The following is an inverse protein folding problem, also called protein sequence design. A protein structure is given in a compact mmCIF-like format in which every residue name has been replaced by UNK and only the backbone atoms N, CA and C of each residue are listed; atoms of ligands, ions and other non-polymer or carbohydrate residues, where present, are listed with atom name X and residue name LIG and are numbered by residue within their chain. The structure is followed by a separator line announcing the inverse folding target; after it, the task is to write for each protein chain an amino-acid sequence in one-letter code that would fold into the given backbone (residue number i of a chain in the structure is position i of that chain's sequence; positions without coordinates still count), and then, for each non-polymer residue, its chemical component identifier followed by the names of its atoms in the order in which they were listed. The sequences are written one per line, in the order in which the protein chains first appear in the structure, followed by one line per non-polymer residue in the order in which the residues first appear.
data_IF_180168481980
#
_entry.id   IF_180168481980
#
_cell.length_a   1.000
_cell.length_b   1.000
_cell.length_c   1.000
_cell.angle_alpha   90.00
_cell.angle_beta   90.00
_cell.angle_gamma   90.00
#
_symmetry.space_group_name_H-M   'P 1'
#
loop_
_entity.id
_entity.type
_entity.pdbx_description
1 polymer ?
#
# COMPACT_ATOMS: atom_id res chain seq x y z
N UNK A 1 -46.99 42.68 -17.27
CA UNK A 1 -46.02 42.22 -17.54
C UNK A 1 -45.11 41.43 -16.78
N UNK A 2 -45.41 39.93 -16.33
CA UNK A 2 -44.93 39.36 -15.04
C UNK A 2 -43.72 38.56 -15.69
N UNK A 3 -42.41 39.33 -15.27
CA UNK A 3 -41.12 38.51 -15.69
C UNK A 3 -40.76 37.69 -14.72
N UNK A 4 -40.58 36.58 -15.58
CA UNK A 4 -40.12 35.21 -14.55
C UNK A 4 -38.82 35.28 -14.48
N UNK A 5 -38.29 35.17 -13.79
CA UNK A 5 -36.98 35.02 -13.44
C UNK A 5 -36.66 33.37 -13.35
N UNK A 6 -35.91 33.05 -14.53
CA UNK A 6 -35.62 31.59 -14.06
C UNK A 6 -33.93 31.92 -13.56
N UNK A 7 -34.27 30.96 -12.08
CA UNK A 7 -33.08 30.74 -11.44
C UNK A 7 -32.00 29.55 -12.06
N UNK A 8 -31.66 29.62 -12.72
CA UNK A 8 -30.29 28.41 -13.42
C UNK A 8 -29.44 27.69 -12.16
N UNK A 9 -30.10 26.50 -11.23
CA UNK A 9 -29.03 25.78 -10.25
C UNK A 9 -28.21 25.02 -11.44
N UNK A 10 -27.09 25.42 -11.07
CA UNK A 10 -25.78 25.24 -11.38
C UNK A 10 -25.09 23.71 -10.48
N UNK A 11 -25.90 22.70 -10.43
CA UNK A 11 -25.36 21.64 -10.05
C UNK A 11 -24.09 21.09 -10.18
N UNK A 12 -23.00 21.82 -9.36
CA UNK A 12 -21.46 21.55 -9.44
C UNK A 12 -21.40 20.14 -8.85
N UNK A 13 -21.14 19.40 -9.65
CA UNK A 13 -21.28 17.58 -9.40
C UNK A 13 -19.38 17.52 -9.12
N UNK A 14 -19.05 18.08 -7.69
CA UNK A 14 -18.17 17.85 -7.48
C UNK A 14 -17.73 16.15 -6.50
N UNK A 15 -17.40 15.50 -8.05
CA UNK A 15 -17.12 14.02 -7.56
C UNK A 15 -16.11 13.80 -6.95
N UNK A 16 -15.92 13.25 -5.89
CA UNK A 16 -14.72 12.90 -5.03
C UNK A 16 -13.35 12.81 -6.19
N UNK A 17 -12.33 13.08 -5.64
CA UNK A 17 -11.13 13.32 -6.40
C UNK A 17 -10.36 12.02 -6.83
N UNK A 18 -10.71 11.25 -7.35
CA UNK A 18 -9.59 9.90 -8.04
C UNK A 18 -8.26 10.49 -7.86
N UNK A 19 -7.49 9.04 -6.76
CA UNK A 19 -6.21 9.12 -6.61
C UNK A 19 -5.30 8.75 -7.79
N UNK A 20 -4.59 9.53 -8.12
CA UNK A 20 -3.78 8.98 -9.67
C UNK A 20 -3.18 7.63 -9.28
N UNK A 21 -2.96 7.03 -8.41
CA UNK A 21 -2.20 5.74 -7.72
C UNK A 21 -2.70 5.23 -7.60
N UNK A 22 -2.72 3.61 -7.42
CA UNK A 22 -3.00 2.57 -6.70
C UNK A 22 -3.04 2.75 -4.97
N UNK A 23 -3.85 2.29 -4.44
CA UNK A 23 -4.02 2.25 -3.01
C UNK A 23 -3.08 1.21 -2.72
N UNK A 24 -2.79 0.19 -3.37
CA UNK A 24 -1.17 -0.62 -2.83
C UNK A 24 -0.51 -0.73 -4.50
N UNK A 25 0.55 -1.09 -3.47
CA UNK A 25 1.51 -1.01 -4.98
C UNK A 25 1.65 -2.35 -5.30
N UNK A 26 1.92 -2.71 -6.94
CA UNK A 26 1.12 -3.23 -7.74
C UNK A 26 1.69 -2.90 -8.65
N UNK A 27 2.07 -3.80 -9.65
CA UNK A 27 2.27 -3.97 -11.19
C UNK A 27 1.59 -3.39 -12.00
N UNK A 28 2.20 -3.08 -13.40
CA UNK A 28 1.29 -2.54 -13.88
C UNK A 28 0.30 -3.27 -15.02
N UNK A 29 1.09 -4.94 -15.08
CA UNK A 29 0.34 -6.20 -15.88
C UNK A 29 -0.01 -6.72 -14.41
N UNK A 30 -1.46 -7.50 -14.53
CA UNK A 30 -2.04 -8.40 -13.48
C UNK A 30 -2.01 -7.57 -12.71
N UNK A 31 -2.05 -6.41 -12.31
CA UNK A 31 -2.19 -5.87 -10.25
C UNK A 31 -1.84 -6.47 -9.18
N UNK A 32 -0.42 -7.00 -9.88
CA UNK A 32 0.48 -8.18 -8.60
C UNK A 32 1.00 -7.11 -7.51
N UNK A 33 0.54 -7.22 -6.44
CA UNK A 33 0.80 -6.57 -5.15
C UNK A 33 2.34 -6.95 -4.80
N UNK A 34 3.35 -6.07 -4.34
CA UNK A 34 4.89 -5.85 -3.47
C UNK A 34 5.67 -6.95 -4.09
N UNK A 35 5.56 -6.75 -5.68
CA UNK A 35 6.17 -7.86 -6.30
C UNK A 35 6.01 -8.91 -6.83
N UNK A 36 4.86 -9.43 -6.29
CA UNK A 36 4.61 -10.81 -5.74
C UNK A 36 4.61 -11.50 -4.16
N UNK A 37 5.32 -10.75 -3.35
CA UNK A 37 6.03 -11.51 -2.24
C UNK A 37 4.76 -11.46 -1.70
N UNK A 38 4.62 -12.58 -0.70
CA UNK A 38 4.37 -13.37 0.02
C UNK A 38 4.24 -12.53 1.30
N UNK A 39 2.97 -11.92 2.02
CA UNK A 39 2.77 -10.76 2.71
C UNK A 39 2.86 -11.95 4.27
N UNK A 40 2.51 -12.93 4.27
CA UNK A 40 2.33 -13.61 5.70
C UNK A 40 3.74 -14.17 5.83
N UNK A 41 4.59 -14.91 4.62
CA UNK A 41 5.72 -14.81 5.51
C UNK A 41 6.95 -14.35 6.37
N UNK A 42 6.74 -12.95 5.76
CA UNK A 42 7.41 -12.10 7.07
C UNK A 42 7.37 -12.73 8.46
N UNK A 43 6.30 -12.25 8.44
CA UNK A 43 5.82 -12.65 10.03
C UNK A 43 5.62 -14.08 10.47
N UNK A 44 5.64 -15.10 9.57
CA UNK A 44 5.96 -16.40 10.04
C UNK A 44 7.23 -17.16 9.75
N UNK A 45 8.20 -16.48 8.75
CA UNK A 45 9.21 -17.05 8.39
C UNK A 45 10.60 -16.13 8.60
N UNK A 46 10.19 -14.90 8.81
CA UNK A 46 11.33 -13.78 9.00
C UNK A 46 11.90 -13.73 7.84
N UNK A 47 11.53 -13.25 6.38
CA UNK A 47 12.14 -13.77 5.28
C UNK A 47 11.35 -12.90 4.26
N UNK A 48 11.87 -12.37 3.29
CA UNK A 48 11.19 -12.18 2.27
C UNK A 48 10.75 -13.74 1.14
N UNK A 49 9.77 -13.92 0.99
CA UNK A 49 9.15 -15.66 0.46
C UNK A 49 8.63 -14.89 -1.05
N UNK A 50 8.92 -15.55 -1.98
CA UNK A 50 7.80 -15.57 -3.67
C UNK A 50 6.39 -16.14 -3.35
N UNK A 51 5.49 -15.69 -3.61
CA UNK A 51 4.43 -16.09 -3.77
C UNK A 51 4.20 -16.57 -5.16
N UNK A 52 2.94 -17.48 -5.31
CA UNK A 52 3.06 -18.10 -6.43
C UNK A 52 1.44 -17.64 -6.90
N UNK A 53 1.76 -17.52 -8.11
CA UNK A 53 -0.05 -17.22 -9.00
C UNK A 53 -0.84 -18.07 -8.71
N UNK A 54 -0.82 -19.42 -8.43
CA UNK A 54 -1.83 -20.34 -7.80
C UNK A 54 -2.22 -20.17 -7.11
N UNK A 55 -1.85 -19.37 -5.82
CA UNK A 55 -1.98 -19.07 -4.39
C UNK A 55 -2.14 -17.21 -4.37
N UNK A 56 -3.42 -16.80 -5.23
CA UNK A 56 -3.58 -15.86 -4.66
C UNK A 56 -4.85 -14.92 -4.36
N UNK A 57 -5.32 -13.99 -4.00
CA UNK A 57 -6.03 -13.72 -3.11
C UNK A 57 -6.56 -12.16 -3.43
N UNK A 58 -7.74 -11.84 -3.72
CA UNK A 58 -7.72 -10.28 -4.35
C UNK A 58 -7.83 -9.27 -3.40
N UNK A 59 -7.25 -8.19 -3.05
CA UNK A 59 -7.64 -7.71 -2.21
C UNK A 59 -6.86 -5.95 -2.20
N UNK A 60 -8.16 -5.40 -1.73
CA UNK A 60 -7.51 -3.70 -2.13
C UNK A 60 -7.05 -3.68 -3.26
N UNK A 61 -7.69 -3.99 -4.35
CA UNK A 61 -7.35 -3.83 -5.37
C UNK A 61 -6.42 -4.22 -6.29
N UNK A 62 -5.81 -5.11 -5.66
CA UNK A 62 -4.63 -6.02 -6.46
C UNK A 62 -4.90 -7.06 -5.89
N UNK A 63 -3.89 -7.81 -6.52
CA UNK A 63 -3.86 -9.50 -6.77
C UNK A 63 -2.60 -10.13 -5.51
N UNK A 64 -2.72 -10.13 -4.49
CA UNK A 64 -1.42 -10.83 -3.71
C UNK A 64 -0.97 -12.30 -3.50
N UNK A 65 -0.04 -12.50 -3.71
CA UNK A 65 0.39 -13.76 -4.01
C UNK A 65 1.19 -14.65 -2.70
N UNK A 66 0.81 -16.17 -2.16
CA UNK A 66 1.39 -16.69 -1.35
C UNK A 66 2.25 -18.09 -1.73
N UNK A 67 2.97 -18.34 -0.80
CA UNK A 67 3.95 -19.41 -1.19
C UNK A 67 3.03 -21.14 -1.30
N UNK A 68 2.04 -20.77 -0.78
CA UNK A 68 0.74 -21.55 0.08
C UNK A 68 -0.84 -21.20 -0.10
N UNK A 69 -1.51 -22.73 -0.12
CA UNK A 69 -3.12 -22.45 0.64
C UNK A 69 -3.14 -22.09 1.80
N UNK A 70 -2.46 -21.66 2.61
CA UNK A 70 -2.47 -22.39 4.34
C UNK A 70 -2.07 -20.52 4.31
N UNK A 71 -1.35 -19.84 3.75
CA UNK A 71 -0.97 -18.26 3.78
C UNK A 71 -1.55 -17.34 3.14
N UNK A 72 -2.44 -18.19 2.07
CA UNK A 72 -3.42 -16.82 1.33
C UNK A 72 -4.87 -17.32 2.05
N UNK A 73 -4.80 -18.41 2.80
CA UNK A 73 -5.82 -18.26 3.70
C UNK A 73 -6.01 -17.32 4.95
N UNK A 74 -4.90 -17.34 5.64
CA UNK A 74 -4.68 -16.57 6.53
C UNK A 74 -4.71 -15.04 6.41
N UNK A 75 -4.56 -14.94 5.35
CA UNK A 75 -4.32 -13.22 4.92
C UNK A 75 -5.87 -12.96 4.20
N UNK A 76 -6.47 -14.00 3.68
CA UNK A 76 -7.72 -13.71 3.35
C UNK A 76 -8.57 -13.21 4.70
N UNK A 77 -8.81 -13.96 5.62
CA UNK A 77 -8.88 -14.24 6.83
C UNK A 77 -8.66 -12.96 7.91
N UNK A 78 -7.82 -12.23 7.67
CA UNK A 78 -7.17 -11.00 8.53
C UNK A 78 -6.05 -10.16 7.64
N UNK A 79 -6.80 -9.58 6.54
CA UNK A 79 -5.53 -8.99 5.00
C UNK A 79 -5.21 -8.03 6.39
N UNK A 80 -5.50 -6.99 6.75
CA UNK A 80 -4.80 -5.91 7.69
C UNK A 80 -3.79 -6.29 8.57
N UNK A 81 -3.83 -7.57 9.35
CA UNK A 81 -2.93 -8.31 10.06
C UNK A 81 -1.24 -8.49 9.19
N UNK A 82 -1.91 -8.69 7.71
CA UNK A 82 -0.63 -9.22 6.83
C UNK A 82 -0.26 -8.07 5.87
N UNK A 83 -0.63 -7.45 6.08
CA UNK A 83 -0.39 -6.35 4.60
C UNK A 83 0.49 -5.40 5.52
N UNK A 84 1.52 -4.62 4.34
CA UNK A 84 2.22 -3.98 4.90
C UNK A 84 1.88 -2.55 4.69
N UNK A 85 2.02 -1.39 5.49
CA UNK A 85 1.93 -0.30 5.95
C UNK A 85 2.22 0.72 4.14
N UNK A 86 1.53 1.53 4.36
CA UNK A 86 1.34 2.60 3.66
C UNK A 86 0.71 1.83 1.97
N UNK A 87 -0.08 0.72 1.89
CA UNK A 87 -0.22 0.02 0.79
C UNK A 87 0.90 -0.64 0.28
N UNK A 88 2.21 -0.78 0.82
CA UNK A 88 3.63 -1.77 0.84
C UNK A 88 4.22 -0.87 -0.29
N UNK A 89 3.94 0.73 -0.41
CA UNK A 89 4.94 1.52 -0.92
C UNK A 89 6.17 2.00 -0.53
N UNK A 90 6.95 2.37 -0.24
CA UNK A 90 8.59 2.80 0.04
C UNK A 90 8.13 3.34 1.49
N UNK A 91 8.33 2.89 2.51
CA UNK A 91 8.14 3.36 3.96
C UNK A 91 8.74 4.94 4.34
N UNK A 92 9.76 4.70 3.74
CA UNK A 92 10.66 5.94 3.64
C UNK A 92 10.25 7.47 2.41
N UNK A 93 10.11 6.91 1.22
CA UNK A 93 9.03 8.06 0.24
C UNK A 93 8.02 8.54 0.94
N UNK A 94 7.07 7.74 1.56
CA UNK A 94 5.96 8.10 2.09
C UNK A 94 6.44 9.15 3.46
N UNK A 95 6.78 8.69 4.51
CA UNK A 95 7.29 9.53 4.98
C UNK A 95 8.13 11.11 4.25
N UNK A 96 8.51 10.98 3.28
CA UNK A 96 9.13 12.19 3.23
C UNK A 96 8.05 13.08 1.46
N UNK A 97 6.85 12.46 1.78
CA UNK A 97 5.89 13.17 0.93
C UNK A 97 4.94 12.37 -0.18
N UNK A 98 6.03 11.51 -0.59
CA UNK A 98 5.80 10.61 -2.38
C UNK A 98 5.83 9.51 -2.37
N UNK A 99 5.62 8.43 -3.04
CA UNK A 99 5.60 6.64 -3.45
C UNK A 99 7.30 6.74 -3.70
N UNK A 100 7.38 5.18 -3.90
CA UNK A 100 8.30 4.74 -4.51
C UNK A 100 7.87 3.07 -4.49
N UNK A 101 8.26 2.28 -5.64
CA UNK A 101 8.09 0.67 -5.37
C UNK A 101 9.19 0.39 -4.01
N UNK A 102 9.58 -1.41 -4.20
CA UNK A 102 10.17 -1.46 -2.69
C UNK A 102 11.24 -2.28 -3.39
N UNK A 103 11.84 -3.08 -2.64
CA UNK A 103 12.45 -4.00 -2.68
C UNK A 103 12.04 -5.54 -1.81
N UNK A 104 11.57 -6.39 -2.02
CA UNK A 104 10.92 -7.39 -1.07
C UNK A 104 12.02 -7.53 0.18
N UNK A 105 13.73 -8.07 -0.04
CA UNK A 105 14.88 -7.64 1.24
C UNK A 105 14.28 -6.52 1.92
N UNK A 106 13.99 -5.64 1.94
CA UNK A 106 14.34 -4.36 2.59
C UNK A 106 13.01 -4.16 3.33
N UNK A 107 12.37 -4.79 4.34
CA UNK A 107 11.81 -5.34 5.37
C UNK A 107 11.88 -4.77 6.68
N UNK A 108 11.04 -4.46 7.20
CA UNK A 108 10.84 -4.31 8.79
C UNK A 108 9.21 -4.48 9.24
N UNK A 109 9.39 -5.78 10.15
CA UNK A 109 8.23 -5.73 11.60
C UNK A 109 8.64 -4.41 12.78
N UNK A 110 7.72 -3.49 13.10
CA UNK A 110 7.43 -2.67 14.15
C UNK A 110 6.42 -2.67 14.47
N UNK A 111 5.93 -3.07 15.78
CA UNK A 111 4.77 -2.92 16.51
C UNK A 111 3.90 -4.13 16.07
N UNK A 112 4.63 -4.71 15.42
CA UNK A 112 3.33 -5.98 14.62
C UNK A 112 3.10 -5.53 13.38
N UNK A 113 3.74 -4.57 12.74
CA UNK A 113 3.43 -3.70 11.38
C UNK A 113 4.50 -3.95 10.33
N UNK A 114 3.77 -4.41 9.06
CA UNK A 114 5.21 -4.63 8.18
C UNK A 114 5.32 -3.73 7.81
N UNK A 115 6.65 -3.07 7.41
CA UNK A 115 7.39 -2.08 6.70
C UNK A 115 8.02 -2.24 5.48
N UNK A 116 7.67 -2.21 4.03
CA UNK A 116 8.37 -2.17 2.92
C UNK A 116 9.39 -0.62 2.47
N UNK A 117 10.55 -1.04 2.12
CA UNK A 117 11.13 0.06 1.85
C UNK A 117 11.85 -0.37 0.33
N UNK A 118 12.24 1.29 -0.71
CA UNK A 118 13.10 1.10 -1.78
C UNK A 118 14.64 0.02 -1.95
N UNK A 119 14.91 0.45 -0.79
CA UNK A 119 16.30 -0.77 -1.02
C UNK A 119 17.18 -0.84 0.45
N UNK A 120 17.91 -1.80 0.90
CA UNK A 120 18.75 -1.77 2.52
C UNK A 120 19.27 -0.52 2.39
N UNK A 121 19.61 0.06 2.08
CA UNK A 121 20.06 1.49 2.07
C UNK A 121 19.35 2.59 2.16
N UNK A 122 18.38 2.47 1.89
CA UNK A 122 17.02 3.41 2.30
C UNK A 122 16.07 3.01 3.45
N UNK A 123 16.21 1.42 3.64
CA UNK A 123 15.71 0.55 5.14
C UNK A 123 16.45 1.31 6.21
N UNK A 124 17.77 1.28 5.84
CA UNK A 124 18.89 1.45 7.26
C UNK A 124 18.53 3.27 7.66
N UNK A 125 18.51 4.20 6.43
CA UNK A 125 17.89 5.31 6.10
C UNK A 125 16.90 5.76 7.20
N UNK A 126 15.75 5.31 6.94
CA UNK A 126 14.29 4.64 7.41
C UNK A 126 14.62 4.47 8.98
N UNK A 127 15.48 3.52 9.46
CA UNK A 127 15.76 3.44 10.61
C UNK A 127 16.64 4.03 11.66
N UNK A 128 16.82 4.94 11.02
CA UNK A 128 17.63 6.19 11.94
C UNK A 128 16.56 6.84 12.83
N UNK A 129 15.31 6.88 12.42
CA UNK A 129 14.15 7.38 13.24
C UNK A 129 13.04 6.41 12.63
N UNK A 130 12.93 5.84 13.39
CA UNK A 130 11.67 4.80 13.32
C UNK A 130 10.49 5.32 13.47
N UNK A 131 10.27 6.05 14.63
CA UNK A 131 8.89 6.49 15.08
C UNK A 131 8.40 8.10 14.08
N UNK A 132 9.33 8.61 14.27
CA UNK A 132 9.28 9.77 13.48
C UNK A 132 9.14 9.62 12.29
N UNK A 133 9.48 8.84 11.28
CA UNK A 133 9.09 8.27 10.16
C UNK A 133 7.72 7.78 9.98
N UNK A 134 7.47 6.90 10.93
CA UNK A 134 6.07 6.25 10.90
C UNK A 134 5.23 7.53 11.39
N UNK A 135 5.56 8.02 12.10
CA UNK A 135 4.46 9.66 11.97
C UNK A 135 4.34 10.09 11.25
N UNK A 136 5.14 10.49 10.55
CA UNK A 136 5.46 11.26 9.05
C UNK A 136 4.36 10.03 8.08
N UNK A 137 4.99 9.41 7.79
CA UNK A 137 4.39 8.43 6.98
C UNK A 137 2.54 8.60 6.96
N UNK A 138 2.26 8.46 8.34
CA UNK A 138 0.75 8.51 8.90
C UNK A 138 0.10 9.56 8.60
N UNK A 139 0.89 11.10 8.62
CA UNK A 139 0.64 12.03 7.96
C UNK A 139 0.06 12.18 6.43
N UNK A 140 1.16 11.86 5.84
CA UNK A 140 1.03 12.04 4.15
C UNK A 140 0.41 10.53 4.25
N UNK A 141 0.01 9.60 4.68
CA UNK A 141 -0.80 8.49 3.91
C UNK A 141 -2.42 8.80 4.05
N UNK A 142 -3.16 8.73 3.13
CA UNK A 142 -3.11 8.28 1.87
C UNK A 142 -2.66 10.05 0.85
N UNK A 143 -2.63 10.54 1.09
CA UNK A 143 -2.44 12.04 0.84
C UNK A 143 -1.53 12.26 -0.95
N UNK A 144 -0.85 11.44 -0.62
CA UNK A 144 0.96 10.94 -1.65
C UNK A 144 0.54 10.03 -2.91
N UNK A 145 -0.82 9.49 -2.90
CA UNK A 145 -1.08 8.95 -3.95
C UNK A 145 -1.92 9.77 -4.90
N UNK A 146 -2.61 10.77 -4.37
CA UNK A 146 -2.91 12.42 -5.36
C UNK A 146 -1.62 12.96 -6.15
N UNK A 147 -0.58 12.75 -6.12
CA UNK A 147 0.52 13.47 -6.72
C UNK A 147 1.17 12.85 -7.84
#
# INVERSE_FOLDING_TARGET
MKFITVLLFVLSLTGPAMAKKAPVNQSFFGNVAISGTDPVAYFTEGKAVEGRAEFSHRWDGANWRFKSAENRDAFAKSPETYAPQFGGYCAWAVSQGYTATIDPEAWSIVDEKLYLNYSKDIREQWSRDIPGNIARGIANWPGVLRD
#
